data_IF_137096714209
#
_entry.id   IF_137096714209
#
_cell.length_a   1.000
_cell.length_b   1.000
_cell.length_c   1.000
_cell.angle_alpha   90.00
_cell.angle_beta   90.00
_cell.angle_gamma   90.00
#
_symmetry.space_group_name_H-M   'P 1'
#
loop_
_entity.id
_entity.type
_entity.pdbx_description
1 polymer ?
#
# COMPACT_ATOMS: atom_id res chain seq x y z
N UNK A 1 -0.56 -5.55 -13.95
CA UNK A 1 -0.56 -4.54 -13.71
C UNK A 1 -1.89 -3.63 -13.77
N UNK A 2 -3.53 -2.47 -13.49
CA UNK A 2 -3.96 -2.12 -13.99
C UNK A 2 -3.51 -0.72 -13.88
N UNK A 3 -3.05 0.59 -14.57
CA UNK A 3 -2.88 1.77 -14.65
C UNK A 3 -2.64 2.46 -15.41
N UNK A 4 -2.73 3.71 -15.35
CA UNK A 4 -2.53 4.63 -16.66
C UNK A 4 -0.75 5.82 -16.30
N UNK A 5 -0.50 5.33 -17.21
CA UNK A 5 0.92 6.18 -17.91
C UNK A 5 1.06 7.44 -18.94
N UNK A 6 1.62 8.23 -18.56
CA UNK A 6 1.98 9.82 -19.46
C UNK A 6 2.21 9.34 -20.77
N UNK A 7 2.14 10.34 -21.51
CA UNK A 7 3.05 10.30 -22.72
C UNK A 7 4.59 10.97 -22.71
N UNK A 8 5.48 10.25 -22.18
CA UNK A 8 6.40 10.91 -21.78
C UNK A 8 7.53 9.78 -21.21
N UNK A 9 8.51 10.41 -21.33
CA UNK A 9 9.94 9.48 -20.98
C UNK A 9 9.64 8.71 -19.56
N UNK A 10 9.09 9.08 -18.43
CA UNK A 10 8.76 8.18 -17.45
C UNK A 10 7.99 7.14 -17.54
N UNK A 11 6.88 7.01 -17.98
CA UNK A 11 5.88 6.08 -18.93
C UNK A 11 6.86 4.99 -19.00
N UNK A 12 7.94 5.22 -20.35
CA UNK A 12 8.59 4.21 -20.99
C UNK A 12 9.60 3.55 -20.25
N UNK A 13 10.21 4.21 -18.87
CA UNK A 13 10.49 3.90 -18.05
C UNK A 13 10.10 2.75 -16.81
N UNK A 14 9.15 3.45 -16.61
CA UNK A 14 7.79 2.31 -15.89
C UNK A 14 7.58 1.20 -16.30
N UNK A 15 7.16 1.72 -17.54
CA UNK A 15 6.68 0.11 -18.25
C UNK A 15 7.81 -1.03 -17.90
N UNK A 16 9.07 -0.27 -18.64
CA UNK A 16 10.36 -1.19 -18.55
C UNK A 16 10.42 -1.50 -17.29
N UNK A 17 10.00 -0.89 -16.13
CA UNK A 17 10.69 -1.68 -14.44
C UNK A 17 9.54 -2.59 -14.64
N UNK A 18 8.18 -2.44 -14.58
CA UNK A 18 7.18 -3.30 -14.41
C UNK A 18 7.99 -4.72 -15.42
N UNK A 19 8.03 -4.85 -16.86
CA UNK A 19 8.53 -5.93 -17.26
C UNK A 19 9.55 -6.65 -16.33
N UNK A 20 10.70 -5.76 -16.62
CA UNK A 20 11.92 -6.32 -15.61
C UNK A 20 11.37 -6.91 -14.26
N UNK A 21 10.54 -6.56 -13.54
CA UNK A 21 9.97 -7.36 -12.33
C UNK A 21 9.15 -8.06 -12.76
N UNK A 22 8.69 -8.64 -14.22
CA UNK A 22 7.82 -9.53 -14.20
C UNK A 22 6.10 -9.18 -13.95
N UNK A 23 6.20 -8.13 -13.99
CA UNK A 23 4.75 -7.32 -13.78
C UNK A 23 4.46 -7.41 -15.27
N UNK A 24 2.56 -7.94 -14.75
CA UNK A 24 2.25 -8.27 -16.32
C UNK A 24 1.88 -6.46 -16.69
N UNK A 25 1.79 -6.09 -17.81
CA UNK A 25 1.41 -4.97 -18.17
C UNK A 25 0.51 -4.32 -19.21
N UNK A 26 -0.26 -5.77 -19.73
CA UNK A 26 -1.42 -5.52 -20.67
C UNK A 26 -2.10 -4.31 -20.64
N UNK A 27 -2.46 -4.47 -19.26
CA UNK A 27 -3.43 -3.35 -18.77
C UNK A 27 -2.87 -1.61 -18.44
N UNK A 28 -1.25 -1.60 -18.86
CA UNK A 28 -0.66 -0.21 -18.32
C UNK A 28 -1.28 0.34 -19.64
N UNK A 29 -1.66 1.41 -19.47
CA UNK A 29 -2.23 2.67 -20.91
C UNK A 29 -1.42 3.59 -20.49
N UNK A 30 -0.90 4.18 -21.91
CA UNK A 30 -0.27 5.64 -22.02
C UNK A 30 -1.92 6.28 -22.48
N UNK A 31 -1.54 7.22 -21.91
CA UNK A 31 -3.00 9.07 -21.91
C UNK A 31 -1.75 9.50 -22.95
N UNK A 32 -1.95 10.01 -24.16
CA UNK A 32 -1.47 10.90 -25.63
C UNK A 32 -1.41 12.16 -24.60
N UNK A 33 -0.93 13.05 -23.99
CA UNK A 33 -0.60 14.72 -24.55
C UNK A 33 -0.77 14.57 -22.75
N UNK A 34 -0.58 13.70 -22.20
CA UNK A 34 -1.21 14.21 -20.68
C UNK A 34 0.53 13.53 -20.32
N UNK A 35 1.03 14.33 -19.21
CA UNK A 35 2.61 13.73 -18.26
C UNK A 35 1.97 12.53 -17.28
N UNK A 36 2.87 11.96 -17.24
CA UNK A 36 2.98 10.46 -16.16
C UNK A 36 2.99 11.17 -14.34
N UNK A 37 2.25 10.66 -13.44
CA UNK A 37 2.20 10.82 -12.27
C UNK A 37 3.29 11.01 -11.77
N UNK A 38 3.95 12.44 -10.87
CA UNK A 38 5.28 12.30 -10.43
C UNK A 38 4.92 12.70 -8.91
N UNK A 39 6.11 12.44 -8.14
CA UNK A 39 5.77 12.74 -6.76
C UNK A 39 7.43 13.83 -6.22
N UNK A 40 7.54 14.72 -6.27
CA UNK A 40 8.92 15.65 -6.61
C UNK A 40 8.73 15.32 -4.55
N UNK A 41 10.07 15.19 -4.32
CA UNK A 41 10.45 14.84 -3.15
C UNK A 41 11.14 15.84 -2.35
N UNK A 42 11.04 17.16 -1.64
CA UNK A 42 11.67 18.06 -1.21
C UNK A 42 12.84 17.40 -0.20
N UNK A 43 13.73 17.46 0.23
CA UNK A 43 14.60 17.00 1.58
C UNK A 43 15.07 18.33 2.22
N UNK A 44 14.44 18.61 3.73
CA UNK A 44 14.72 19.81 4.66
C UNK A 44 16.32 19.55 4.57
N UNK A 45 17.21 20.61 5.42
CA UNK A 45 18.45 19.94 5.87
C UNK A 45 18.38 19.26 7.57
N UNK A 46 17.16 19.05 8.19
CA UNK A 46 16.82 19.22 9.37
C UNK A 46 16.57 17.46 8.65
N UNK A 47 16.53 17.06 7.78
CA UNK A 47 16.19 15.30 7.37
C UNK A 47 14.58 15.45 7.35
N UNK A 48 13.57 16.68 7.30
CA UNK A 48 11.95 16.39 7.18
C UNK A 48 11.97 16.54 5.59
N UNK A 49 10.85 15.91 5.20
CA UNK A 49 10.43 15.95 3.79
C UNK A 49 9.57 16.71 3.12
N UNK A 50 9.18 16.96 2.50
CA UNK A 50 8.09 17.12 1.63
C UNK A 50 7.49 16.51 0.38
N UNK A 51 6.47 15.83 0.12
CA UNK A 51 6.26 15.40 -0.83
C UNK A 51 5.05 16.16 -1.89
N UNK A 52 5.03 16.63 -3.07
CA UNK A 52 4.37 17.72 -3.68
C UNK A 52 3.79 16.30 -5.12
N UNK A 53 2.84 16.09 -4.66
CA UNK A 53 1.77 14.94 -5.39
C UNK A 53 1.16 15.66 -6.83
N UNK A 54 1.34 15.24 -7.51
CA UNK A 54 1.12 15.59 -9.49
C UNK A 54 0.63 14.42 -9.97
N UNK A 55 -0.83 14.11 -10.05
CA UNK A 55 -1.40 13.24 -10.43
C UNK A 55 -1.31 12.59 -11.67
N UNK A 56 -1.28 13.54 -12.80
CA UNK A 56 -0.97 13.19 -13.93
C UNK A 56 -1.73 12.84 -14.72
N UNK A 57 -1.02 11.91 -15.24
CA UNK A 57 -1.97 9.92 -16.20
C UNK A 57 -3.09 9.50 -15.07
N UNK A 58 -2.51 9.88 -13.87
CA UNK A 58 -3.07 8.58 -12.84
C UNK A 58 -4.79 9.13 -12.60
N UNK A 59 -5.11 10.47 -12.73
CA UNK A 59 -6.08 11.16 -13.35
C UNK A 59 -7.50 10.46 -14.24
N UNK A 60 -6.71 10.01 -15.39
CA UNK A 60 -7.25 8.88 -16.29
C UNK A 60 -7.41 7.98 -16.08
N UNK A 61 -7.27 6.93 -15.45
CA UNK A 61 -7.65 6.04 -14.63
C UNK A 61 -9.09 5.71 -14.14
N UNK A 62 -9.99 4.91 -15.27
CA UNK A 62 -11.66 5.11 -14.87
C UNK A 62 -11.96 3.91 -14.78
N UNK A 63 -13.51 3.81 -14.31
CA UNK A 63 -14.26 2.64 -13.78
C UNK A 63 -14.22 1.19 -15.10
N UNK A 64 -14.06 2.09 -16.35
CA UNK A 64 -14.22 1.22 -17.46
C UNK A 64 -12.86 0.58 -17.58
N UNK A 65 -11.50 1.15 -17.58
CA UNK A 65 -10.50 0.54 -16.77
C UNK A 65 -10.42 -0.69 -16.36
N UNK A 66 -10.84 -0.99 -14.93
CA UNK A 66 -11.32 -1.68 -14.61
C UNK A 66 -11.94 -2.82 -15.16
N UNK A 67 -13.18 -2.84 -15.72
CA UNK A 67 -14.03 -3.54 -16.71
C UNK A 67 -13.18 -3.87 -17.67
N UNK A 68 -12.83 -3.41 -18.22
CA UNK A 68 -11.70 -3.81 -19.62
C UNK A 68 -10.43 -4.87 -18.89
N UNK A 69 -10.13 -4.65 -17.39
CA UNK A 69 -9.38 -5.69 -17.12
C UNK A 69 -10.32 -6.98 -16.43
N UNK A 70 -11.32 -7.29 -16.35
CA UNK A 70 -11.97 -7.92 -15.75
C UNK A 70 -11.81 -9.31 -15.79
N UNK A 71 -11.45 -9.32 -17.21
CA UNK A 71 -10.75 -11.10 -17.32
C UNK A 71 -10.08 -11.83 -16.32
N UNK A 72 -8.72 -10.69 -16.38
CA UNK A 72 -7.26 -10.48 -15.73
C UNK A 72 -7.86 -10.42 -14.21
N UNK A 73 -8.30 -9.46 -13.60
CA UNK A 73 -8.85 -9.18 -12.29
C UNK A 73 -9.33 -10.57 -11.73
N UNK A 74 -10.48 -11.23 -12.33
CA UNK A 74 -11.23 -12.18 -11.59
C UNK A 74 -9.93 -13.46 -10.98
N UNK A 75 -9.05 -13.19 -11.95
CA UNK A 75 -7.98 -14.70 -11.52
C UNK A 75 -7.06 -14.09 -10.13
N UNK A 76 -7.26 -12.68 -10.16
CA UNK A 76 -6.23 -12.51 -8.84
C UNK A 76 -6.76 -13.38 -7.36
N UNK A 77 -6.25 -13.42 -6.54
CA UNK A 77 -6.30 -13.75 -5.27
C UNK A 77 -6.25 -12.96 -4.38
N UNK A 78 -6.17 -11.28 -4.62
CA UNK A 78 -6.05 -10.24 -4.34
C UNK A 78 -6.08 -8.82 -4.72
N UNK A 79 -6.68 -7.96 -4.42
CA UNK A 79 -6.82 -6.66 -5.25
C UNK A 79 -6.07 -5.41 -4.20
N UNK A 80 -4.93 -4.96 -4.95
CA UNK A 80 -4.24 -4.08 -3.87
C UNK A 80 -4.96 -2.45 -4.52
N UNK A 81 -5.19 -1.73 -3.59
CA UNK A 81 -5.28 -0.22 -3.76
C UNK A 81 -4.75 0.56 -3.22
N UNK A 82 -4.58 1.68 -3.86
CA UNK A 82 -4.06 3.18 -3.23
C UNK A 82 -5.25 3.99 -3.47
N UNK A 83 -5.28 5.78 -2.69
CA UNK A 83 -5.72 6.96 -2.94
C UNK A 83 -4.81 7.85 -4.11
N UNK A 84 -4.25 7.50 -4.75
CA UNK A 84 -3.42 8.27 -5.81
C UNK A 84 -4.12 8.72 -6.67
N UNK A 85 -4.85 7.93 -7.45
CA UNK A 85 -6.43 7.76 -8.56
C UNK A 85 -7.46 8.40 -8.00
N UNK A 86 -8.61 8.54 -8.85
CA UNK A 86 -9.75 9.15 -8.51
C UNK A 86 -10.91 7.98 -7.53
N UNK A 87 -11.49 8.58 -6.54
CA UNK A 87 -11.96 7.46 -5.78
C UNK A 87 -13.28 6.82 -6.84
N UNK A 88 -13.21 7.48 -7.17
CA UNK A 88 -14.97 6.56 -7.88
C UNK A 88 -14.42 5.36 -8.54
N UNK A 89 -13.23 5.47 -9.45
CA UNK A 89 -12.35 4.15 -9.57
C UNK A 89 -11.99 3.17 -8.63
N UNK A 90 -11.03 3.73 -7.90
CA UNK A 90 -11.46 2.85 -6.00
C UNK A 90 -12.38 2.21 -6.11
N UNK A 91 -13.12 3.23 -5.77
CA UNK A 91 -14.78 2.73 -5.00
C UNK A 91 -15.12 1.16 -6.04
N UNK A 92 -15.19 1.71 -7.46
CA UNK A 92 -15.45 0.64 -8.36
C UNK A 92 -14.90 -0.59 -8.52
N UNK A 93 -13.39 -0.47 -7.88
CA UNK A 93 -12.39 -1.58 -8.20
C UNK A 93 -12.63 -1.92 -6.69
N UNK A 94 -13.32 -1.96 -5.51
CA UNK A 94 -13.43 -2.56 -4.33
C UNK A 94 -15.17 -3.06 -4.49
N UNK A 95 -16.12 -2.24 -5.42
CA UNK A 95 -17.17 -3.31 -5.58
C UNK A 95 -16.92 -4.44 -6.31
N UNK A 96 -16.24 -4.39 -7.15
CA UNK A 96 -15.21 -5.48 -8.11
C UNK A 96 -15.18 -6.48 -7.41
N UNK A 97 -13.96 -6.33 -6.50
CA UNK A 97 -13.57 -7.05 -5.82
C UNK A 97 -14.65 -8.14 -4.70
N UNK A 98 -15.52 -7.24 -4.32
CA UNK A 98 -16.69 -7.84 -3.56
C UNK A 98 -17.87 -8.12 -4.71
N UNK A 99 -17.83 -8.11 -5.46
CA UNK A 99 -19.12 -9.10 -6.11
C UNK A 99 -18.28 -10.53 -6.86
N UNK A 100 -16.81 -10.61 -7.00
CA UNK A 100 -16.45 -11.53 -7.48
C UNK A 100 -15.49 -12.30 -6.14
N UNK A 101 -15.84 -12.34 -4.93
CA UNK A 101 -15.16 -12.82 -4.01
C UNK A 101 -13.83 -12.67 -3.66
N UNK A 102 -13.31 -11.53 -4.92
CA UNK A 102 -11.78 -11.47 -4.19
C UNK A 102 -11.13 -10.11 -3.47
N UNK A 103 -10.43 -10.43 -2.17
CA UNK A 103 -10.40 -9.70 -0.94
C UNK A 103 -10.06 -8.65 -1.65
N UNK A 104 -9.85 -7.39 -1.07
CA UNK A 104 -9.15 -6.15 -0.97
C UNK A 104 -8.50 -5.52 -0.08
N UNK A 105 -7.10 -5.07 -0.02
CA UNK A 105 -6.16 -4.35 -0.09
C UNK A 105 -6.43 -3.07 0.25
N UNK A 106 -7.21 -2.24 1.02
CA UNK A 106 -7.02 -0.65 0.47
C UNK A 106 -5.87 -0.07 1.73
N UNK A 107 -4.57 1.07 0.98
CA UNK A 107 -3.77 1.85 2.15
C UNK A 107 -4.43 2.86 1.25
N UNK A 108 -4.82 4.12 2.80
CA UNK A 108 -5.55 5.23 2.38
C UNK A 108 -4.02 6.41 2.35
N UNK A 109 -3.33 5.94 1.18
CA UNK A 109 -2.52 7.09 0.97
C UNK A 109 -2.89 7.80 -0.66
N UNK A 110 -2.44 9.05 -0.58
CA UNK A 110 -2.61 9.98 0.11
C UNK A 110 -3.96 9.95 1.31
N UNK A 111 -3.81 10.30 2.48
CA UNK A 111 -5.19 9.86 3.32
C UNK A 111 -6.16 11.37 3.02
N UNK A 112 -7.42 11.10 2.65
CA UNK A 112 -8.36 11.92 2.25
C UNK A 112 -9.30 11.71 3.02
N UNK A 113 -9.88 12.93 4.11
CA UNK A 113 -10.51 12.91 5.36
C UNK A 113 -12.33 12.25 5.14
N UNK A 114 -12.74 12.88 3.77
CA UNK A 114 -13.93 12.42 3.30
C UNK A 114 -13.91 11.03 3.38
N UNK A 115 -13.36 10.29 3.30
CA UNK A 115 -13.43 8.48 2.46
C UNK A 115 -14.91 8.15 2.95
N UNK A 116 -15.60 7.51 1.65
CA UNK A 116 -17.06 6.89 2.12
C UNK A 116 -16.12 5.88 2.32
N UNK A 117 -17.40 5.46 3.76
CA UNK A 117 -17.62 4.39 4.46
C UNK A 117 -18.08 2.88 4.02
N UNK A 118 -19.07 3.68 3.60
CA UNK A 118 -20.22 2.41 2.96
C UNK A 118 -19.41 2.03 1.81
N UNK A 119 -18.88 2.89 0.83
CA UNK A 119 -18.25 2.59 -0.18
C UNK A 119 -17.20 1.59 0.17
N UNK A 120 -16.07 1.66 0.87
CA UNK A 120 -15.04 1.08 1.66
C UNK A 120 -15.22 -0.24 2.43
N UNK A 121 -16.14 -0.41 3.03
CA UNK A 121 -16.60 -1.26 3.68
C UNK A 121 -16.07 -2.73 3.30
N UNK A 122 -16.72 -2.90 2.11
CA UNK A 122 -16.01 -4.27 1.66
C UNK A 122 -14.73 -5.06 1.78
N UNK A 123 -13.98 -3.75 2.16
CA UNK A 123 -12.48 -4.14 1.61
C UNK A 123 -11.64 -5.49 3.04
N UNK A 124 -11.30 -5.99 2.67
CA UNK A 124 -10.40 -6.82 3.48
C UNK A 124 -9.82 -6.33 4.70
N UNK A 125 -8.45 -5.68 4.32
CA UNK A 125 -7.72 -4.84 4.69
C UNK A 125 -7.56 -3.31 4.56
N UNK A 126 -7.32 -2.62 5.18
CA UNK A 126 -7.58 -1.30 5.72
C UNK A 126 -6.15 -1.03 6.48
N UNK A 127 -5.22 -0.55 5.42
CA UNK A 127 -3.63 -0.43 5.80
C UNK A 127 -3.31 0.87 5.78
N UNK A 128 -3.31 2.22 6.91
CA UNK A 128 -3.19 3.13 6.88
C UNK A 128 -1.41 3.05 8.08
N UNK A 129 -0.97 4.33 8.00
CA UNK A 129 0.01 4.58 8.20
C UNK A 129 -0.33 5.42 9.75
N UNK A 130 0.25 5.70 11.13
CA UNK A 130 -0.08 6.34 11.80
C UNK A 130 -0.83 8.50 11.87
N UNK A 131 -0.25 9.11 10.52
CA UNK A 131 -0.33 9.93 10.05
C UNK A 131 -1.89 9.95 9.17
N UNK A 132 -2.03 8.83 8.38
CA UNK A 132 -3.47 8.47 7.53
C UNK A 132 -4.30 7.80 8.50
N UNK A 133 -4.11 7.26 9.42
CA UNK A 133 -5.02 6.73 10.32
C UNK A 133 -5.87 7.48 11.28
N UNK A 134 -4.93 8.62 11.59
CA UNK A 134 -5.42 10.22 12.51
C UNK A 134 -6.94 10.82 11.82
N UNK A 135 -6.00 10.80 10.28
CA UNK A 135 -6.43 11.72 9.58
C UNK A 135 -8.28 11.28 8.68
N UNK A 136 -8.11 9.67 8.98
CA UNK A 136 -8.88 8.85 8.36
C UNK A 136 -9.93 8.36 9.43
N UNK A 137 -9.68 8.62 10.50
CA UNK A 137 -10.53 8.24 11.69
C UNK A 137 -11.06 9.68 12.36
N UNK A 138 -10.34 10.69 12.36
CA UNK A 138 -10.17 11.94 13.22
C UNK A 138 -10.08 11.87 14.11
N UNK A 139 -9.44 10.82 14.80
CA UNK A 139 -8.62 10.97 16.65
C UNK A 139 -6.94 11.07 16.27
N UNK A 140 -6.67 11.45 17.65
CA UNK A 140 -5.35 11.70 17.51
C UNK A 140 -4.52 10.37 17.58
N UNK A 141 -3.11 10.25 16.93
CA UNK A 141 -2.43 8.37 16.97
C UNK A 141 -1.42 9.09 17.51
N UNK A 142 -0.55 9.18 18.45
CA UNK A 142 1.17 9.30 19.06
C UNK A 142 1.44 8.77 19.48
N UNK A 143 0.42 7.11 20.01
CA UNK A 143 0.97 6.23 20.54
C UNK A 143 0.27 4.81 19.91
N UNK A 144 1.30 3.46 20.03
CA UNK A 144 0.44 2.41 19.57
C UNK A 144 -1.24 2.26 20.30
N UNK A 145 -1.21 2.75 21.81
CA UNK A 145 -2.94 2.62 22.40
C UNK A 145 -3.91 3.84 21.87
N UNK A 146 -3.36 4.39 21.38
CA UNK A 146 -4.04 5.57 20.47
C UNK A 146 -4.33 5.37 18.97
N UNK A 147 -3.46 4.48 18.87
CA UNK A 147 -3.72 4.09 17.11
C UNK A 147 -4.29 2.82 17.18
N UNK A 148 -3.99 1.78 18.19
CA UNK A 148 -5.63 0.82 18.80
C UNK A 148 -7.06 1.45 18.71
N UNK A 149 -7.01 2.64 19.60
CA UNK A 149 -8.59 3.13 19.46
C UNK A 149 -9.12 3.63 18.48
N UNK A 150 -7.89 4.48 17.77
CA UNK A 150 -8.13 4.92 15.88
C UNK A 150 -8.64 3.87 15.22
N UNK A 151 -7.77 3.07 15.28
CA UNK A 151 -8.51 1.68 14.66
C UNK A 151 -9.63 0.64 14.91
N UNK A 152 -9.92 0.67 16.54
CA UNK A 152 -10.88 0.34 16.75
C UNK A 152 -12.39 1.17 16.32
N UNK A 153 -12.46 2.37 16.00
CA UNK A 153 -13.13 3.10 15.91
C UNK A 153 -13.49 2.93 14.39
N UNK A 154 -12.97 2.68 13.69
CA UNK A 154 -13.26 2.32 12.25
C UNK A 154 -13.62 0.50 11.75
N UNK A 155 -13.00 -0.47 12.77
CA UNK A 155 -13.89 -1.79 12.74
C UNK A 155 -14.88 -1.52 13.24
N UNK A 156 -15.75 -0.25 14.38
CA UNK A 156 -16.91 -0.47 14.54
C UNK A 156 -17.75 0.63 13.80
N UNK A 157 -17.10 1.28 12.69
CA UNK A 157 -17.59 1.53 10.94
C UNK A 157 -17.65 0.74 10.29
N UNK A 158 -17.38 -0.51 10.22
CA UNK A 158 -17.98 -1.62 9.47
C UNK A 158 -16.41 -2.29 8.93
N UNK A 159 -15.13 -1.65 8.86
CA UNK A 159 -13.99 -2.37 8.40
C UNK A 159 -13.88 -3.99 9.01
N UNK A 160 -13.67 -4.49 8.24
CA UNK A 160 -13.15 -5.94 8.98
C UNK A 160 -11.70 -5.93 9.50
N UNK A 161 -10.41 -5.84 8.88
CA UNK A 161 -9.46 -5.72 9.42
C UNK A 161 -8.67 -4.50 9.02
N UNK A 162 -7.99 -3.56 10.40
CA UNK A 162 -6.93 -2.40 10.34
C UNK A 162 -5.85 -2.62 10.49
N UNK A 163 -4.69 -2.46 9.90
CA UNK A 163 -3.62 -2.69 9.64
C UNK A 163 -2.70 -1.45 9.53
N UNK A 164 -2.28 -1.08 11.16
CA UNK A 164 -2.15 -0.22 11.30
C UNK A 164 -0.35 0.06 11.43
N UNK A 165 0.57 0.59 10.57
CA UNK A 165 1.67 0.80 10.38
C UNK A 165 2.55 1.77 11.59
N UNK A 166 3.46 1.25 12.43
CA UNK A 166 3.87 1.76 13.68
C UNK A 166 5.43 2.59 13.52
N UNK A 167 5.93 2.26 12.08
CA UNK A 167 7.16 2.74 11.56
C UNK A 167 8.23 1.69 12.50
N UNK A 168 9.41 2.00 13.26
CA UNK A 168 10.71 1.24 14.06
C UNK A 168 9.50 0.14 15.18
N UNK A 169 8.31 0.73 15.33
CA UNK A 169 7.51 -0.18 16.34
C UNK A 169 6.71 -1.61 15.75
N UNK A 170 7.10 -1.41 14.42
CA UNK A 170 6.08 -2.62 13.89
C UNK A 170 4.42 -2.20 13.73
N UNK A 171 3.85 -3.26 13.81
CA UNK A 171 2.10 -2.71 13.21
C UNK A 171 1.27 -3.50 14.24
N UNK A 172 0.46 -3.05 13.62
CA UNK A 172 -1.01 -3.25 14.81
C UNK A 172 -1.86 -3.78 13.95
N UNK A 173 -2.67 -5.25 13.96
CA UNK A 173 -3.92 -5.82 13.46
C UNK A 173 -5.28 -5.73 14.36
N UNK A 174 -6.08 -4.80 14.42
CA UNK A 174 -7.30 -4.61 14.38
C UNK A 174 -8.22 -5.09 14.23
N UNK A 175 -9.28 -5.92 14.62
CA UNK A 175 -10.31 -6.22 14.20
C UNK A 175 -11.20 -6.89 15.24
N UNK A 176 -12.52 -7.17 15.10
CA UNK A 176 -13.60 -7.92 16.26
C UNK A 176 -12.81 -8.56 16.97
N UNK A 177 -11.87 -9.76 16.71
CA UNK A 177 -11.29 -10.70 17.62
C UNK A 177 -10.39 -9.83 18.21
N UNK A 178 -9.90 -8.43 18.08
CA UNK A 178 -9.57 -7.94 19.14
C UNK A 178 -8.30 -6.92 18.67
N UNK A 179 -6.89 -6.72 19.32
CA UNK A 179 -5.84 -6.28 19.37
C UNK A 179 -4.49 -7.29 18.75
N UNK A 180 -3.83 -7.16 17.72
CA UNK A 180 -2.48 -7.82 18.09
C UNK A 180 -1.61 -6.93 17.54
N UNK A 181 -0.28 -6.76 18.20
CA UNK A 181 1.02 -6.11 17.67
C UNK A 181 1.84 -7.22 17.27
N UNK A 182 2.56 -6.70 15.70
CA UNK A 182 3.54 -7.46 15.69
C UNK A 182 4.79 -6.53 15.74
N UNK A 183 5.61 -6.78 16.12
CA UNK A 183 6.80 -5.83 16.80
C UNK A 183 7.87 -5.01 15.13
N UNK A 184 8.60 -4.49 15.20
CA UNK A 184 9.17 -4.18 14.47
C UNK A 184 10.95 -4.26 14.66
N UNK A 185 11.62 -4.62 13.32
CA UNK A 185 12.40 -5.31 13.33
C UNK A 185 13.84 -4.11 13.17
N UNK A 186 14.37 -4.07 14.56
CA UNK A 186 15.52 -3.02 14.18
C UNK A 186 16.34 -3.12 13.94
N UNK A 187 16.70 -2.10 13.02
CA UNK A 187 18.04 -1.71 11.60
C UNK A 187 18.09 -0.43 11.75
N UNK A 188 19.24 -0.31 11.17
CA UNK A 188 20.05 1.71 10.65
C UNK A 188 19.30 2.03 9.72
N UNK A 189 18.60 2.57 9.95
CA UNK A 189 17.82 3.24 8.85
C UNK A 189 18.58 4.36 8.04
N UNK A 190 18.48 4.09 6.69
CA UNK A 190 19.35 5.28 5.92
C UNK A 190 18.20 6.03 5.30
N UNK A 191 17.24 5.78 4.93
CA UNK A 191 16.34 6.00 3.80
C UNK A 191 14.67 5.47 3.80
N UNK A 192 13.50 6.25 4.39
CA UNK A 192 12.30 5.55 4.86
C UNK A 192 11.58 5.67 3.83
N UNK A 193 11.87 6.18 2.80
CA UNK A 193 11.04 6.55 1.33
C UNK A 193 10.72 4.82 0.87
N UNK A 194 9.23 4.78 0.79
CA UNK A 194 8.83 3.62 0.55
C UNK A 194 8.81 2.19 1.32
N UNK A 195 9.01 2.43 2.71
CA UNK A 195 9.07 1.48 3.29
C UNK A 195 7.64 1.09 3.54
N UNK A 196 6.53 2.07 3.48
CA UNK A 196 5.13 1.05 3.21
C UNK A 196 4.46 0.63 2.20
N UNK A 197 5.23 1.28 1.02
CA UNK A 197 5.06 0.28 -0.36
C UNK A 197 5.20 -1.33 0.04
N UNK A 198 6.77 -1.04 0.21
CA UNK A 198 7.37 -2.51 0.84
C UNK A 198 6.78 -3.42 2.02
N UNK A 199 5.79 -2.71 3.36
CA UNK A 199 5.38 -3.20 3.73
C UNK A 199 4.25 -3.94 2.72
N UNK A 200 3.66 -3.23 2.21
CA UNK A 200 2.04 -3.94 1.61
C UNK A 200 2.43 -4.60 0.37
N UNK A 201 3.58 -4.65 0.36
CA UNK A 201 3.95 -5.60 -1.35
C UNK A 201 4.11 -7.02 -0.69
N UNK A 202 4.71 -6.96 0.34
CA UNK A 202 5.11 -8.11 1.20
C UNK A 202 4.35 -8.84 1.99
N UNK A 203 3.46 -7.75 2.72
CA UNK A 203 2.02 -8.25 3.08
C UNK A 203 1.31 -9.02 2.27
N UNK A 204 1.21 -8.64 1.10
CA UNK A 204 0.27 -9.00 0.29
C UNK A 204 0.75 -10.57 -0.57
N UNK A 205 1.81 -10.73 -1.15
CA UNK A 205 2.56 -11.59 -1.18
C UNK A 205 2.47 -12.84 -0.11
N UNK A 206 2.65 -12.81 1.12
CA UNK A 206 2.48 -13.88 1.88
C UNK A 206 1.21 -14.16 2.46
N UNK A 207 0.80 -13.22 2.84
CA UNK A 207 -0.78 -13.30 2.94
C UNK A 207 -1.74 -13.90 1.66
N UNK A 208 -1.21 -14.07 0.65
CA UNK A 208 -1.91 -14.51 -0.48
C UNK A 208 -1.75 -16.50 -0.72
N UNK A 209 -0.40 -16.60 -0.28
CA UNK A 209 0.37 -17.92 0.18
C UNK A 209 -0.38 -18.70 1.46
N UNK A 210 -0.06 -18.01 2.85
CA UNK A 210 -0.50 -18.49 3.51
C UNK A 210 -1.97 -18.34 4.23
N UNK A 211 -2.77 -17.50 4.19
CA UNK A 211 -4.12 -17.20 4.82
C UNK A 211 -3.80 -16.37 5.78
N UNK A 212 -2.78 -15.97 6.49
CA UNK A 212 -2.29 -15.85 7.81
C UNK A 212 -2.18 -14.41 7.50
N UNK A 213 -2.98 -13.69 8.11
CA UNK A 213 -2.54 -11.77 8.22
C UNK A 213 -1.27 -11.89 9.12
N UNK A 214 -1.31 -12.93 10.57
CA UNK A 214 -0.48 -12.31 11.51
C UNK A 214 1.08 -12.20 10.80
N UNK A 215 0.86 -14.16 10.23
CA UNK A 215 2.24 -14.29 9.70
C UNK A 215 2.67 -13.48 8.81
N UNK A 216 1.75 -13.21 7.48
CA UNK A 216 2.22 -11.72 6.68
C UNK A 216 2.44 -10.58 7.39
N UNK A 217 2.23 -10.30 8.23
CA UNK A 217 2.86 -8.71 9.01
C UNK A 217 3.88 -8.80 9.78
N UNK A 218 4.63 -9.81 9.93
CA UNK A 218 5.86 -10.56 10.15
C UNK A 218 7.07 -10.44 9.04
N UNK A 219 6.58 -10.90 7.77
CA UNK A 219 7.58 -10.83 7.17
C UNK A 219 6.76 -9.48 6.23
N UNK A 220 6.12 -9.23 6.24
CA UNK A 220 6.01 -7.26 5.93
C UNK A 220 6.78 -6.58 6.89
N UNK A 221 6.94 -6.87 8.26
CA UNK A 221 7.25 -5.38 8.65
C UNK A 221 9.14 -5.81 8.74
N UNK A 222 9.66 -7.26 8.85
CA UNK A 222 10.72 -7.46 7.92
C UNK A 222 11.32 -6.55 6.78
N UNK A 223 10.44 -7.11 5.60
CA UNK A 223 10.99 -6.71 5.02
C UNK A 223 10.53 -4.90 4.57
N UNK A 224 9.81 -4.28 5.38
CA UNK A 224 10.39 -2.84 5.34
C UNK A 224 11.49 -2.28 6.57
N UNK A 225 11.95 -3.44 7.42
CA UNK A 225 12.72 -2.70 7.94
C UNK A 225 14.02 -2.95 6.77
N UNK A 226 14.00 -4.03 6.32
CA UNK A 226 15.41 -4.17 5.08
C UNK A 226 15.41 -2.76 4.06
N UNK A 227 14.38 -2.57 3.70
CA UNK A 227 14.25 -2.04 2.63
C UNK A 227 14.65 -0.36 3.08
N UNK A 228 14.60 0.10 4.26
CA UNK A 228 15.29 1.55 4.97
C UNK A 228 16.41 1.44 5.01
N UNK A 229 17.31 0.29 4.88
CA UNK A 229 18.26 0.36 4.96
C UNK A 229 19.55 0.96 3.73
N UNK A 230 18.62 0.87 2.48
CA UNK A 230 19.15 1.15 1.15
C UNK A 230 18.81 2.80 1.07
N UNK A 231 18.78 3.11 -0.10
CA UNK A 231 18.29 4.56 -0.58
C UNK A 231 17.56 4.54 -1.65
N UNK A 232 16.65 5.28 -1.83
CA UNK A 232 15.45 5.29 -2.72
C UNK A 232 14.79 4.22 -2.38
N UNK A 233 13.67 4.32 -3.53
CA UNK A 233 12.57 3.43 -3.12
C UNK A 233 12.55 1.91 -3.98
N UNK A 234 12.69 1.74 -4.89
CA UNK A 234 12.61 0.79 -5.54
C UNK A 234 14.18 -0.24 -5.91
N UNK A 235 14.31 0.99 -5.75
CA UNK A 235 16.46 0.27 -5.60
C UNK A 235 16.49 -0.63 -4.03
N UNK A 236 15.74 0.04 -3.05
CA UNK A 236 15.79 -1.05 -2.17
C UNK A 236 15.27 -1.66 -1.92
N UNK A 237 14.49 -2.07 -2.53
CA UNK A 237 13.40 -3.36 -2.29
C UNK A 237 14.51 -4.84 -2.62
N UNK A 238 14.60 -5.42 -2.01
CA UNK A 238 15.48 -6.95 -2.18
C UNK A 238 14.79 -7.99 -3.23
N UNK A 239 15.66 -8.55 -3.97
CA UNK A 239 14.65 -9.85 -4.11
C UNK A 239 14.55 -10.98 -2.88
N UNK A 240 14.01 -11.91 -3.76
CA UNK A 240 14.16 -13.09 -2.52
C UNK A 240 15.49 -13.84 -1.73
N UNK A 241 16.06 -14.15 -2.46
CA UNK A 241 17.15 -14.43 -1.96
C UNK A 241 17.98 -13.46 -1.00
N UNK A 242 17.54 -12.37 -1.12
CA UNK A 242 18.58 -11.22 -0.29
C UNK A 242 17.88 -11.07 0.67
N UNK A 243 16.65 -11.54 0.24
CA UNK A 243 15.73 -10.95 1.64
C UNK A 243 15.52 -12.43 2.59
N UNK A 244 15.59 -13.88 2.26
CA UNK A 244 15.73 -14.79 2.69
C UNK A 244 17.16 -14.99 3.79
N UNK A 245 18.21 -14.06 2.91
CA UNK A 245 19.56 -13.93 4.01
C UNK A 245 19.35 -12.82 5.34
N UNK A 246 18.21 -11.85 4.81
CA UNK A 246 17.99 -10.50 5.88
C UNK A 246 17.28 -11.86 7.11
N UNK A 247 16.54 -12.54 6.65
CA UNK A 247 15.49 -13.17 7.59
C UNK A 247 16.25 -14.16 8.48
N UNK A 248 17.14 -14.73 7.97
CA UNK A 248 18.10 -15.46 8.67
C UNK A 248 19.19 -14.95 9.87
N UNK A 249 19.54 -13.77 8.99
CA UNK A 249 21.07 -12.78 9.91
C UNK A 249 20.19 -12.29 10.79
N UNK A 250 18.73 -11.85 10.97
CA UNK A 250 18.05 -11.46 12.06
C UNK A 250 17.09 -12.38 12.84
N UNK A 251 17.42 -13.24 12.64
CA UNK A 251 16.95 -14.37 13.47
C UNK A 251 15.25 -14.37 13.77
N UNK A 252 15.08 -14.59 12.57
CA UNK A 252 13.34 -14.29 11.88
C UNK A 252 13.02 -15.46 11.39
#
# INVERSE_FOLDING_TARGET
MVTKVGDDVFADNTIRNFAHAGIDTEHVRKVPGVPSGVAPIFVEPDSSNSILIVKGANRHLKPADIDAAAPKLRECALIVLQLEIELDTVYHAIAFGARHGIPVLLNPAPAVPDLDFERIRPVEFFVPNETELAIVSGMPVDSPETAARAAASLVERGLRHVIVTLGDKGSLLVSRDGVRHVPGVSVDARDTTGAGDAYIGCFARYYVESRDAAAAMRYASAYAAHSVTGLGTQKSYADASTFERFMRDAGL
#
